data_IF_996914020749
#
_entry.id   IF_996914020749
#
_cell.length_a   1.000
_cell.length_b   1.000
_cell.length_c   1.000
_cell.angle_alpha   90.00
_cell.angle_beta   90.00
_cell.angle_gamma   90.00
#
_symmetry.space_group_name_H-M   'P 1'
#
loop_
_entity.id
_entity.type
_entity.pdbx_description
1 polymer ?
#
# COMPACT_ATOMS: atom_id res chain seq x y z
N UNK A 1 -11.23 -6.50 2.95
CA UNK A 1 -10.19 -5.54 3.00
C UNK A 1 -8.87 -5.40 3.71
N UNK A 2 -7.61 -5.93 2.74
CA UNK A 2 -6.36 -6.37 3.47
C UNK A 2 -5.36 -4.93 3.61
N UNK A 3 -4.90 -4.62 4.76
CA UNK A 3 -4.90 -3.37 4.78
C UNK A 3 -3.52 -3.24 5.91
N UNK A 4 -2.35 -3.17 6.05
CA UNK A 4 -1.25 -3.19 7.02
C UNK A 4 -0.93 -2.39 8.06
N UNK A 5 -0.92 -1.87 9.06
CA UNK A 5 -0.40 -0.91 9.74
C UNK A 5 0.74 -1.08 10.12
N UNK A 6 1.64 0.22 9.70
CA UNK A 6 3.26 0.51 10.41
C UNK A 6 3.39 1.44 11.06
N UNK A 7 4.35 1.81 11.58
CA UNK A 7 4.77 3.03 12.48
C UNK A 7 5.77 3.18 12.42
N UNK A 8 6.21 4.58 11.74
CA UNK A 8 7.66 5.14 11.44
C UNK A 8 8.39 5.43 12.48
N UNK A 9 9.50 5.74 12.45
CA UNK A 9 10.66 6.95 13.51
C UNK A 9 10.46 7.70 13.87
N UNK A 10 9.25 8.56 13.20
CA UNK A 10 8.54 9.77 13.31
C UNK A 10 7.42 9.21 14.18
N UNK A 11 6.98 8.40 14.81
CA UNK A 11 5.98 8.19 15.38
C UNK A 11 4.59 8.00 15.15
N UNK A 12 4.88 8.27 13.25
CA UNK A 12 3.45 8.68 12.49
C UNK A 12 3.06 7.08 12.28
N UNK A 13 1.60 6.62 12.80
CA UNK A 13 1.04 5.59 12.49
C UNK A 13 0.62 5.76 10.60
N UNK A 14 1.08 4.29 9.80
CA UNK A 14 0.42 4.82 8.61
C UNK A 14 -0.38 3.47 8.26
N UNK A 15 -1.22 3.34 7.61
CA UNK A 15 -2.03 2.52 7.35
C UNK A 15 -2.27 2.43 5.67
N UNK A 16 -1.56 1.46 5.45
CA UNK A 16 -0.89 1.02 3.93
C UNK A 16 -2.55 -0.02 3.26
N UNK A 17 -2.68 0.26 2.37
CA UNK A 17 -3.70 -0.17 1.75
C UNK A 17 -3.55 -0.79 0.27
N UNK A 18 -3.74 -2.29 0.06
CA UNK A 18 -3.72 -1.72 -1.83
C UNK A 18 -4.88 -1.40 -2.37
N UNK A 19 -4.81 -0.35 -3.71
CA UNK A 19 -5.76 0.38 -3.88
C UNK A 19 -6.62 -0.53 -4.63
N UNK A 20 -7.68 -0.54 -4.65
CA UNK A 20 -9.12 -1.45 -5.40
C UNK A 20 -9.13 -2.33 -4.55
N UNK A 21 -8.36 -2.87 -3.43
CA UNK A 21 -9.02 -3.52 -2.52
C UNK A 21 -10.01 -3.63 -1.60
N UNK A 22 -10.72 -2.32 -2.13
CA UNK A 22 -11.95 -1.86 -0.85
C UNK A 22 -13.06 -1.88 -1.69
N UNK A 23 -12.87 -1.96 -2.99
CA UNK A 23 -14.27 -1.50 -4.01
C UNK A 23 -15.11 -2.80 -4.16
N UNK A 24 -16.22 -3.59 -3.67
CA UNK A 24 -16.74 -4.87 -3.30
C UNK A 24 -17.76 -4.57 -4.64
N UNK A 25 -16.96 -4.58 -5.99
CA UNK A 25 -17.73 -5.06 -6.85
C UNK A 25 -16.56 -5.56 -7.64
N UNK A 26 -17.89 -6.47 -9.29
CA UNK A 26 -16.51 -7.31 -9.97
C UNK A 26 -15.93 -6.74 -10.74
N UNK A 27 -15.81 -5.11 -11.12
CA UNK A 27 -14.89 -3.98 -11.59
C UNK A 27 -13.89 -4.34 -10.84
N UNK A 28 -13.87 -4.15 -9.43
CA UNK A 28 -12.40 -4.54 -8.85
C UNK A 28 -11.99 -5.51 -8.48
N UNK A 29 -12.15 -6.16 -8.94
CA UNK A 29 -11.19 -7.79 -8.73
C UNK A 29 -10.58 -7.87 -10.19
N UNK A 30 -11.34 -7.35 -11.47
CA UNK A 30 -10.61 -7.30 -12.62
C UNK A 30 -9.89 -5.76 -12.46
N UNK A 31 -10.15 -4.48 -11.90
CA UNK A 31 -8.92 -3.68 -12.17
C UNK A 31 -7.82 -4.18 -11.05
N UNK A 32 -8.31 -5.01 -10.21
CA UNK A 32 -6.75 -5.34 -9.27
C UNK A 32 -5.93 -6.36 -10.42
N UNK A 33 -6.56 -7.09 -11.04
CA UNK A 33 -5.92 -8.11 -11.89
C UNK A 33 -5.16 -7.50 -13.33
N UNK A 34 -5.47 -6.11 -13.70
CA UNK A 34 -5.02 -5.39 -14.53
C UNK A 34 -4.27 -3.99 -14.06
N UNK A 35 -4.45 -3.72 -13.06
CA UNK A 35 -3.55 -3.05 -12.40
C UNK A 35 -2.27 -3.72 -11.50
N UNK A 36 -2.46 -5.09 -11.54
CA UNK A 36 -1.12 -5.64 -11.67
C UNK A 36 -0.11 -5.10 -12.88
N UNK A 37 0.95 -4.21 -12.72
CA UNK A 37 2.10 -4.43 -13.92
C UNK A 37 2.42 -5.31 -14.33
N UNK A 38 2.94 -5.37 -15.74
CA UNK A 38 3.76 -6.60 -16.36
C UNK A 38 4.82 -7.19 -15.54
N UNK A 39 5.15 -6.49 -14.55
CA UNK A 39 5.95 -6.83 -13.46
C UNK A 39 5.90 -7.17 -11.98
N UNK A 40 4.33 -7.45 -12.29
CA UNK A 40 3.76 -8.21 -11.03
C UNK A 40 3.50 -7.18 -9.72
N UNK A 41 3.56 -5.98 -9.40
CA UNK A 41 3.61 -4.57 -9.03
C UNK A 41 1.87 -4.65 -8.76
N UNK A 42 1.92 -3.88 -7.47
CA UNK A 42 0.33 -3.50 -7.17
C UNK A 42 0.40 -1.98 -6.85
N UNK A 43 -0.71 -1.31 -7.20
CA UNK A 43 -0.51 0.06 -6.52
C UNK A 43 -1.03 -0.01 -5.04
N UNK A 44 0.00 0.14 -4.13
CA UNK A 44 -0.73 0.68 -2.54
C UNK A 44 -0.32 1.90 -2.20
N UNK A 45 -1.84 2.52 -1.46
CA UNK A 45 -1.70 3.56 -0.62
C UNK A 45 -1.71 4.34 0.81
N UNK A 46 -0.31 4.38 0.80
CA UNK A 46 -0.27 4.83 2.79
C UNK A 46 -0.77 5.81 3.06
N UNK A 47 -2.06 5.88 3.81
CA UNK A 47 -2.15 6.87 4.61
C UNK A 47 -1.47 7.24 5.95
N UNK A 48 -1.22 8.32 6.47
CA UNK A 48 -0.54 8.48 7.81
C UNK A 48 -1.91 9.16 8.65
N UNK A 49 -1.95 8.93 9.50
CA UNK A 49 -2.75 9.09 11.26
C UNK A 49 -2.49 10.29 11.38
N UNK A 50 -3.23 11.44 11.12
CA UNK A 50 -2.89 12.15 11.38
C UNK A 50 -3.31 13.93 10.35
N UNK A 51 -3.56 12.97 9.13
CA UNK A 51 -4.21 14.18 7.93
C UNK A 51 -2.79 14.48 7.48
N UNK A 52 -2.01 14.46 7.78
CA UNK A 52 -0.84 14.26 6.25
C UNK A 52 -0.93 13.68 4.83
N UNK A 53 0.19 13.94 4.38
CA UNK A 53 0.09 13.43 2.67
C UNK A 53 0.19 12.03 2.62
N UNK A 54 -1.33 11.37 2.13
CA UNK A 54 -1.38 10.18 1.60
C UNK A 54 -0.04 10.02 0.42
N UNK A 55 0.68 8.83 0.87
CA UNK A 55 1.65 8.34 -0.50
C UNK A 55 1.13 7.17 -1.07
N UNK A 56 1.51 6.79 -2.20
CA UNK A 56 1.31 6.27 -3.55
C UNK A 56 2.31 5.70 -3.72
N UNK A 57 2.59 4.01 -3.33
CA UNK A 57 3.11 2.87 -3.72
C UNK A 57 3.43 1.96 -4.47
N UNK A 58 4.07 1.72 -5.51
CA UNK A 58 4.25 0.71 -6.58
C UNK A 58 4.51 -0.32 -5.28
N UNK A 59 4.39 -1.81 -5.02
CA UNK A 59 4.64 -2.41 -4.38
C UNK A 59 4.40 -4.28 -4.86
N UNK A 60 5.07 -5.41 -4.74
CA UNK A 60 5.13 -6.40 -5.90
C UNK A 60 3.08 -6.75 -4.78
N UNK A 61 2.77 -7.55 -5.68
CA UNK A 61 1.53 -7.95 -4.94
C UNK A 61 1.84 -8.97 -3.51
N UNK A 62 2.83 -9.66 -3.22
CA UNK A 62 2.97 -10.15 -2.18
C UNK A 62 3.23 -9.47 -0.97
N UNK A 63 3.11 -8.44 -1.02
CA UNK A 63 4.01 -7.05 -0.19
C UNK A 63 3.30 -7.26 0.85
N UNK A 64 2.41 -7.75 1.10
CA UNK A 64 1.77 -7.65 2.44
C UNK A 64 2.32 -9.18 3.38
N UNK A 65 2.81 -9.82 3.18
CA UNK A 65 3.60 -10.98 3.08
C UNK A 65 4.93 -11.19 3.06
N UNK A 66 5.69 -10.59 2.27
CA UNK A 66 7.25 -10.83 1.80
C UNK A 66 7.97 -9.28 2.38
N UNK A 67 7.24 -8.27 1.93
CA UNK A 67 7.57 -6.78 2.89
C UNK A 67 7.49 -6.71 4.54
N UNK A 68 8.72 -6.34 4.77
CA UNK A 68 8.84 -5.96 6.10
C UNK A 68 8.39 -4.80 6.62
N UNK A 69 8.01 -4.44 8.00
CA UNK A 69 7.54 -3.60 8.23
C UNK A 69 8.47 -1.83 8.43
N UNK A 70 9.95 -2.63 8.25
CA UNK A 70 10.98 -1.78 8.08
C UNK A 70 11.40 -0.98 6.53
N UNK A 71 10.74 -2.27 5.64
CA UNK A 71 11.04 -1.79 4.35
C UNK A 71 9.46 -1.14 3.46
N UNK A 72 8.66 -1.87 4.23
CA UNK A 72 7.57 -0.60 4.03
C UNK A 72 7.97 0.86 4.31
N UNK A 73 8.16 1.26 5.25
CA UNK A 73 8.12 2.44 6.16
C UNK A 73 9.53 3.23 5.56
N UNK A 74 10.77 2.67 4.91
CA UNK A 74 11.55 2.66 4.17
C UNK A 74 10.82 3.50 2.53
N UNK A 75 10.43 2.95 2.38
CA UNK A 75 9.69 3.03 0.93
C UNK A 75 8.73 3.96 0.88
N UNK A 76 7.66 4.29 1.84
CA UNK A 76 6.82 5.44 2.41
C UNK A 76 7.67 6.78 2.50
N UNK A 77 9.09 6.37 3.32
CA UNK A 77 10.04 7.75 3.36
C UNK A 77 10.87 7.95 1.83
N UNK A 78 10.80 7.77 0.98
CA UNK A 78 11.22 7.34 0.25
C UNK A 78 10.60 8.45 -0.84
N UNK A 79 9.37 8.41 -0.82
CA UNK A 79 8.00 8.69 -2.03
C UNK A 79 7.25 9.82 -1.19
N UNK A 80 7.98 10.59 0.18
CA UNK A 80 6.95 11.34 0.99
C UNK A 80 7.80 13.27 0.73
#
# INVERSE_FOLDING_TARGET
MQQREVTDKDNTTWTCVQAYAGVDSQAAAEATERSESEEGTVPVVCTPSGGAQTVRLELQKDWLENLSDEELVATIAAER
#
